data_IF_532710673543
#
_entry.id   IF_532710673543
#
_cell.length_a   1.000
_cell.length_b   1.000
_cell.length_c   1.000
_cell.angle_alpha   90.00
_cell.angle_beta   90.00
_cell.angle_gamma   90.00
#
_symmetry.space_group_name_H-M   'P 1'
#
loop_
_entity.id
_entity.type
_entity.pdbx_description
1 polymer ?
#
# COMPACT_ATOMS: atom_id res chain seq x y z
N UNK A 1 6.93 13.59 2.13
CA UNK A 1 6.81 12.67 2.15
C UNK A 1 8.06 11.63 1.32
N UNK A 2 8.38 10.81 2.31
CA UNK A 2 9.73 10.33 1.17
C UNK A 2 9.59 8.94 1.32
N UNK A 3 9.81 7.90 0.02
CA UNK A 3 9.51 6.52 -0.54
C UNK A 3 10.89 6.22 -1.34
N UNK A 4 11.45 5.14 -0.73
CA UNK A 4 12.04 4.66 -0.67
C UNK A 4 11.76 3.09 -1.66
N UNK A 5 11.93 3.34 -2.75
CA UNK A 5 11.74 2.51 -3.64
C UNK A 5 13.01 1.13 -4.20
N UNK A 6 12.69 0.13 -4.06
CA UNK A 6 14.32 -0.93 -4.62
C UNK A 6 13.15 -1.98 -5.71
N UNK A 7 13.81 -1.59 -7.03
CA UNK A 7 13.57 -2.97 -7.96
C UNK A 7 14.22 -4.11 -7.58
N UNK A 8 14.16 -5.28 -7.26
CA UNK A 8 14.57 -6.12 -7.51
C UNK A 8 14.50 -6.92 -8.52
N UNK A 9 13.13 -6.92 -9.99
CA UNK A 9 12.94 -6.99 -10.74
C UNK A 9 12.83 -5.92 -11.72
N UNK A 10 13.96 -6.43 -12.81
CA UNK A 10 13.96 -5.66 -13.86
C UNK A 10 12.35 -5.13 -14.96
N UNK A 11 11.69 -6.39 -14.58
CA UNK A 11 10.44 -5.74 -16.02
C UNK A 11 9.36 -4.66 -14.73
N UNK A 12 10.00 -3.89 -13.49
CA UNK A 12 9.45 -2.95 -12.62
C UNK A 12 10.21 -1.53 -13.20
N UNK A 13 9.28 -0.79 -13.52
CA UNK A 13 9.59 0.74 -13.90
C UNK A 13 9.97 1.44 -12.51
N UNK A 14 10.97 2.26 -12.31
CA UNK A 14 11.15 3.27 -10.93
C UNK A 14 10.56 3.89 -11.20
N UNK A 15 10.36 4.39 -12.61
CA UNK A 15 9.48 5.79 -12.45
C UNK A 15 8.15 5.50 -12.77
N UNK A 16 7.75 4.73 -13.09
CA UNK A 16 6.41 4.04 -12.83
C UNK A 16 6.00 4.15 -11.64
N UNK A 17 6.63 3.29 -10.51
CA UNK A 17 6.46 3.20 -9.18
C UNK A 17 6.52 4.79 -8.35
N UNK A 18 7.66 5.52 -9.09
CA UNK A 18 7.23 6.35 -7.85
C UNK A 18 6.24 7.36 -7.94
N UNK A 19 6.05 6.84 -9.41
CA UNK A 19 4.86 8.27 -9.98
C UNK A 19 3.39 7.34 -9.39
N UNK A 20 3.17 6.41 -9.57
CA UNK A 20 1.96 5.62 -8.72
C UNK A 20 1.66 5.28 -7.51
N UNK A 21 3.30 5.00 -6.69
CA UNK A 21 3.05 4.86 -5.05
C UNK A 21 2.85 6.62 -4.67
N UNK A 22 3.48 7.59 -5.66
CA UNK A 22 3.54 8.95 -4.60
C UNK A 22 1.77 9.20 -5.20
N UNK A 23 1.12 9.01 -6.19
CA UNK A 23 -0.50 9.49 -6.28
C UNK A 23 -1.40 8.45 -4.82
N UNK A 24 -0.97 7.18 -5.06
CA UNK A 24 -1.85 6.19 -4.21
C UNK A 24 -1.37 7.17 -2.66
N UNK A 25 -0.72 7.30 -2.25
CA UNK A 25 0.09 7.64 -0.55
C UNK A 25 -0.62 8.55 -0.37
N UNK A 26 -0.66 9.80 -1.15
CA UNK A 26 -0.85 11.07 -1.50
C UNK A 26 -2.70 11.04 -1.13
N UNK A 27 -3.24 10.15 -1.66
CA UNK A 27 -4.77 10.18 -1.93
C UNK A 27 -5.01 9.84 -0.45
N UNK A 28 -4.81 8.76 0.15
CA UNK A 28 -4.98 8.27 0.97
C UNK A 28 -4.85 9.19 1.96
N UNK A 29 -3.25 9.93 2.55
CA UNK A 29 -3.05 10.97 3.40
C UNK A 29 -4.03 11.68 3.54
N UNK A 30 -4.13 13.20 2.28
CA UNK A 30 -5.33 13.76 2.05
C UNK A 30 -6.17 13.55 2.31
N UNK A 31 -7.29 12.16 2.35
CA UNK A 31 -8.41 11.65 2.40
C UNK A 31 -8.74 12.11 4.00
N UNK A 32 -7.81 11.36 4.90
CA UNK A 32 -7.88 11.26 6.23
C UNK A 32 -6.86 13.10 7.28
N UNK A 33 -7.03 13.51 6.45
CA UNK A 33 -6.11 14.96 6.75
C UNK A 33 -4.89 14.91 7.43
N UNK A 34 -4.16 14.01 6.86
CA UNK A 34 -2.75 13.91 7.59
C UNK A 34 -1.57 14.45 6.73
N UNK A 35 -1.10 15.26 7.55
CA UNK A 35 0.19 15.88 6.78
C UNK A 35 1.06 15.10 6.66
N UNK A 36 1.48 15.28 4.60
CA UNK A 36 2.29 13.90 3.69
C UNK A 36 3.98 14.51 4.42
N UNK A 37 4.37 15.50 5.17
CA UNK A 37 5.24 16.19 5.03
C UNK A 37 6.41 15.24 5.38
N UNK A 38 6.41 14.60 6.99
CA UNK A 38 7.25 13.84 7.66
C UNK A 38 6.93 12.03 7.60
N UNK A 39 6.43 11.25 6.59
CA UNK A 39 6.15 10.23 6.63
C UNK A 39 7.42 9.42 5.78
N UNK A 40 7.93 7.99 5.83
CA UNK A 40 8.67 7.39 4.93
C UNK A 40 8.23 6.36 4.98
N UNK A 41 8.38 5.43 3.36
CA UNK A 41 7.37 4.57 3.35
C UNK A 41 8.69 3.60 2.48
N UNK A 42 9.05 2.18 2.70
CA UNK A 42 9.52 1.13 1.92
C UNK A 42 8.97 0.79 0.95
N UNK A 43 9.45 0.49 -0.25
CA UNK A 43 8.67 -0.28 -1.34
C UNK A 43 9.75 -0.96 -2.13
N UNK A 44 9.59 -2.38 -2.05
CA UNK A 44 9.91 -3.24 -2.74
C UNK A 44 9.39 -4.18 -4.10
N UNK A 45 9.93 -3.99 -4.95
CA UNK A 45 9.01 -4.43 -6.11
C UNK A 45 9.74 -5.58 -6.98
N UNK A 46 9.39 -6.79 -6.77
CA UNK A 46 10.19 -8.21 -6.80
C UNK A 46 9.13 -9.21 -7.46
N UNK A 47 9.74 -10.03 -7.44
CA UNK A 47 9.32 -11.40 -8.12
C UNK A 47 8.74 -12.30 -7.47
N UNK A 48 7.95 -13.20 -7.95
CA UNK A 48 6.90 -14.18 -7.29
C UNK A 48 8.33 -14.95 -6.74
N UNK A 49 9.36 -15.53 -6.59
CA UNK A 49 10.05 -16.23 -5.54
C UNK A 49 10.20 -15.48 -4.29
N UNK A 50 10.83 -13.98 -4.50
CA UNK A 50 11.10 -12.67 -3.40
C UNK A 50 9.52 -12.87 -2.87
N UNK A 51 8.71 -12.66 -3.14
CA UNK A 51 7.62 -12.22 -2.85
C UNK A 51 7.19 -13.72 -1.81
N UNK A 52 7.06 -14.45 -2.31
CA UNK A 52 6.95 -15.96 -1.84
C UNK A 52 7.50 -16.30 -0.17
N UNK A 53 8.78 -15.85 -0.47
CA UNK A 53 9.59 -16.11 0.69
C UNK A 53 9.22 -15.35 1.68
N UNK A 54 8.75 -13.65 1.96
CA UNK A 54 7.97 -12.79 2.25
C UNK A 54 7.10 -13.41 3.09
N UNK A 55 5.93 -14.06 2.17
CA UNK A 55 4.55 -14.52 2.42
C UNK A 55 4.81 -15.61 3.46
N UNK A 56 5.79 -16.25 3.12
CA UNK A 56 5.94 -17.33 4.07
C UNK A 56 6.84 -17.08 5.36
N UNK A 57 7.26 -16.41 5.31
CA UNK A 57 8.24 -15.67 6.39
C UNK A 57 7.18 -14.91 7.65
N UNK A 58 6.27 -14.06 6.93
CA UNK A 58 5.67 -13.19 7.47
C UNK A 58 3.83 -13.53 7.97
N UNK A 59 3.46 -14.45 7.36
CA UNK A 59 1.86 -15.24 7.11
C UNK A 59 2.22 -16.48 7.06
N UNK A 60 2.84 -17.05 7.47
CA UNK A 60 3.26 -18.89 6.92
C UNK A 60 2.79 -19.04 6.00
N UNK A 61 2.13 -18.94 4.99
CA UNK A 61 1.43 -19.07 3.48
C UNK A 61 2.97 -19.01 2.81
N UNK A 62 3.22 -20.10 2.01
CA UNK A 62 4.18 -20.62 1.08
C UNK A 62 3.46 -20.50 -0.60
N UNK A 63 3.14 -19.42 -0.81
CA UNK A 63 2.70 -19.01 -2.22
C UNK A 63 2.72 -17.53 -2.22
N UNK A 64 3.34 -17.17 -4.00
CA UNK A 64 3.19 -15.85 -3.98
C UNK A 64 1.52 -15.07 -3.89
N UNK A 65 1.93 -13.85 -3.58
CA UNK A 65 1.04 -13.25 -3.83
C UNK A 65 1.32 -12.02 -4.06
N UNK A 66 0.22 -10.99 -4.73
CA UNK A 66 0.20 -9.44 -5.39
C UNK A 66 0.72 -8.47 -4.03
N UNK A 67 0.92 -8.52 -3.51
CA UNK A 67 1.17 -7.31 -2.54
C UNK A 67 1.40 -7.73 -1.00
N UNK A 68 1.60 -7.46 -0.07
CA UNK A 68 2.31 -7.71 1.11
C UNK A 68 2.52 -6.00 1.98
N UNK A 69 2.26 -5.66 3.09
CA UNK A 69 1.85 -4.69 3.35
C UNK A 69 3.08 -5.18 5.50
N UNK A 70 3.56 -4.57 5.55
CA UNK A 70 4.01 -4.83 7.56
C UNK A 70 3.86 -3.25 7.93
N UNK A 71 3.08 -2.70 9.03
CA UNK A 71 3.13 -1.75 9.32
C UNK A 71 4.13 -1.27 10.24
N UNK A 72 4.53 -0.51 10.80
CA UNK A 72 5.68 0.00 11.84
C UNK A 72 5.26 0.43 13.30
N UNK A 73 3.86 0.42 13.10
CA UNK A 73 3.04 0.74 14.09
C UNK A 73 2.16 -0.21 14.34
N UNK A 74 1.93 -1.06 15.81
CA UNK A 74 0.39 -1.52 15.86
C UNK A 74 -0.40 -0.92 16.49
N UNK A 75 -1.21 -0.63 15.52
CA UNK A 75 -2.68 -0.13 15.64
C UNK A 75 -3.72 -0.71 16.55
N UNK A 76 -3.54 -1.84 17.31
CA UNK A 76 -4.09 -2.67 17.75
C UNK A 76 -5.03 -2.10 19.08
N UNK A 77 -6.18 -1.98 19.17
CA UNK A 77 -7.38 -1.32 19.67
C UNK A 77 -7.09 0.28 20.01
N UNK A 78 -6.25 1.13 18.85
CA UNK A 78 -6.16 2.56 19.28
C UNK A 78 -7.50 2.59 18.15
N UNK A 79 -8.03 4.18 18.28
CA UNK A 79 -8.76 4.81 17.00
C UNK A 79 -7.65 4.62 15.85
N UNK A 80 -8.12 4.39 15.05
CA UNK A 80 -7.44 4.38 13.63
C UNK A 80 -7.14 6.14 13.46
N UNK A 81 -5.75 6.59 13.60
CA UNK A 81 -5.35 7.36 13.33
C UNK A 81 -5.28 8.93 14.71
N UNK A 82 -5.05 8.05 15.74
CA UNK A 82 -4.17 9.45 16.76
C UNK A 82 -2.67 8.86 16.75
N UNK A 83 -2.01 9.18 15.49
CA UNK A 83 -0.86 9.77 15.21
C UNK A 83 -0.73 10.69 16.52
N UNK A 84 -0.37 10.62 17.66
CA UNK A 84 0.59 11.51 18.35
C UNK A 84 1.63 10.82 17.83
N UNK A 85 2.08 11.77 17.50
CA UNK A 85 3.92 11.55 17.48
C UNK A 85 4.52 12.14 18.69
N UNK A 86 4.53 11.26 19.65
CA UNK A 86 5.06 10.70 20.83
C UNK A 86 6.78 10.40 20.30
N UNK A 87 7.06 10.46 19.32
CA UNK A 87 8.40 10.27 18.95
C UNK A 87 9.26 11.27 19.60
N UNK A 88 9.63 10.62 20.63
CA UNK A 88 10.95 10.98 21.73
C UNK A 88 11.97 10.48 20.41
N UNK A 89 12.07 10.82 19.65
CA UNK A 89 12.83 10.69 18.24
C UNK A 89 13.69 12.34 19.23
N UNK A 90 15.20 11.98 19.62
CA UNK A 90 15.94 13.03 19.77
C UNK A 90 16.08 14.47 18.35
N UNK A 91 15.16 14.73 18.27
CA UNK A 91 15.34 15.84 16.89
C UNK A 91 16.65 16.51 17.09
N UNK A 92 17.49 16.06 16.02
CA UNK A 92 18.92 16.96 15.66
C UNK A 92 18.39 18.45 14.90
N UNK A 93 18.63 19.28 15.80
CA UNK A 93 18.02 20.95 14.98
C UNK A 93 18.80 20.94 13.73
N UNK A 94 18.07 21.14 12.58
CA UNK A 94 18.34 20.91 11.15
C UNK A 94 18.01 20.28 10.44
N UNK A 95 17.37 18.84 10.61
CA UNK A 95 16.85 17.78 10.32
C UNK A 95 15.63 17.49 10.24
N UNK A 96 14.88 17.20 8.77
CA UNK A 96 13.44 16.56 9.07
C UNK A 96 13.76 15.34 9.50
N UNK A 97 12.77 15.39 10.45
CA UNK A 97 12.29 13.85 11.09
C UNK A 97 11.32 13.12 10.27
N UNK A 98 11.25 12.00 9.51
CA UNK A 98 10.05 11.08 9.27
C UNK A 98 10.33 9.86 9.98
N UNK A 99 8.74 10.22 10.00
CA UNK A 99 8.14 8.92 10.89
C UNK A 99 7.99 7.70 9.54
N UNK A 100 8.66 6.98 9.77
CA UNK A 100 8.69 5.18 9.15
C UNK A 100 7.46 4.54 9.64
N UNK A 101 6.47 4.05 8.24
CA UNK A 101 4.94 4.29 7.99
C UNK A 101 5.19 2.11 8.30
N UNK A 102 6.14 2.11 7.89
CA UNK A 102 6.47 0.30 7.21
C UNK A 102 6.91 0.23 5.75
N UNK A 103 6.89 -0.93 5.50
CA UNK A 103 7.88 -1.56 4.38
C UNK A 103 6.25 -2.34 3.40
N UNK A 104 6.03 -1.93 2.04
CA UNK A 104 5.38 -2.61 1.06
C UNK A 104 5.95 -3.65 -0.16
N UNK A 105 5.96 -4.60 -0.41
CA UNK A 105 6.12 -5.55 -1.37
C UNK A 105 5.07 -6.01 -2.35
N UNK A 106 5.28 -5.53 -3.73
CA UNK A 106 4.83 -5.65 -4.75
C UNK A 106 5.38 -6.81 -5.68
N UNK A 107 4.82 -7.80 -6.21
CA UNK A 107 5.06 -8.99 -7.19
C UNK A 107 4.31 -8.72 -8.43
N UNK A 108 5.40 -8.64 -9.72
CA UNK A 108 5.14 -8.03 -11.08
C UNK A 108 3.96 -9.72 -11.71
N UNK A 109 4.67 -10.41 -11.23
CA UNK A 109 3.98 -11.68 -12.21
C UNK A 109 1.99 -11.85 -11.44
N UNK A 110 2.46 -11.88 -10.32
CA UNK A 110 0.83 -11.69 -9.61
C UNK A 110 -0.22 -11.00 -10.52
N UNK A 111 0.91 -9.52 -10.15
CA UNK A 111 -0.14 -8.39 -10.48
C UNK A 111 -0.64 -8.27 -11.98
N UNK A 112 0.56 -8.83 -13.29
CA UNK A 112 0.01 -8.88 -14.36
C UNK A 112 -0.60 -9.94 -14.77
N UNK A 113 -0.96 -11.35 -14.62
CA UNK A 113 -1.82 -12.33 -14.20
C UNK A 113 -3.08 -11.37 -13.63
N UNK A 114 -3.26 -11.41 -13.03
CA UNK A 114 -4.32 -10.38 -12.50
C UNK A 114 -4.73 -9.29 -13.05
N UNK A 115 -3.98 -8.57 -13.84
CA UNK A 115 -4.69 -7.48 -14.64
C UNK A 115 -5.27 -8.11 -15.93
N UNK A 116 -4.76 -9.54 -16.66
CA UNK A 116 -5.02 -10.37 -17.76
C UNK A 116 -5.86 -10.98 -17.77
N UNK A 117 -6.26 -11.60 -16.55
CA UNK A 117 -7.33 -12.08 -16.12
C UNK A 117 -8.63 -11.82 -16.03
N UNK A 118 -8.61 -10.26 -15.07
CA UNK A 118 -9.78 -9.35 -15.55
C UNK A 118 -10.19 -8.60 -15.89
N UNK A 119 -8.79 -8.00 -17.06
CA UNK A 119 -9.47 -7.14 -17.98
C UNK A 119 -9.05 -5.76 -17.76
N UNK A 120 -8.10 -5.51 -16.89
CA UNK A 120 -7.90 -4.31 -16.01
C UNK A 120 -6.83 -3.82 -16.44
N UNK A 121 -6.45 -2.57 -16.28
CA UNK A 121 -5.48 -1.79 -16.48
C UNK A 121 -4.33 -1.48 -15.54
N UNK A 122 -3.40 -1.98 -15.75
CA UNK A 122 -1.81 -2.20 -14.78
C UNK A 122 -2.02 -0.97 -14.08
N UNK A 123 -2.00 0.06 -14.70
CA UNK A 123 -1.97 1.54 -13.79
C UNK A 123 -2.83 1.16 -12.73
N UNK A 124 -4.27 1.05 -13.02
CA UNK A 124 -5.39 1.29 -11.99
C UNK A 124 -5.42 -0.38 -10.91
N UNK A 125 -4.74 -1.37 -11.13
CA UNK A 125 -4.55 -2.43 -10.54
C UNK A 125 -3.21 -1.72 -9.02
N UNK A 126 -2.25 -1.54 -9.84
CA UNK A 126 -1.17 -1.34 -9.02
C UNK A 126 -1.38 0.17 -8.43
N UNK A 127 -1.99 1.09 -8.86
CA UNK A 127 -2.81 2.09 -7.99
C UNK A 127 -3.49 1.48 -6.79
N UNK A 128 -4.63 1.08 -7.41
CA UNK A 128 -5.37 0.20 -6.10
C UNK A 128 -4.57 -0.65 -5.06
N UNK A 129 -3.35 -1.52 -5.46
CA UNK A 129 -3.00 -2.72 -4.19
C UNK A 129 -2.19 -1.33 -3.39
N UNK A 130 -1.33 -0.21 -4.12
CA UNK A 130 -0.84 0.64 -3.38
C UNK A 130 -1.32 1.30 -2.41
N UNK A 131 -2.93 1.76 -2.39
CA UNK A 131 -3.73 2.27 -1.75
C UNK A 131 -3.90 1.46 -0.64
N UNK A 132 -4.35 0.05 -1.14
CA UNK A 132 -4.65 -0.82 -0.20
C UNK A 132 -3.60 -1.22 1.10
N UNK A 133 -2.45 -1.06 0.13
CA UNK A 133 -1.05 -1.08 1.11
C UNK A 133 -0.73 0.05 2.17
N UNK A 134 -1.25 1.10 1.36
CA UNK A 134 -0.86 2.16 2.45
C UNK A 134 -1.99 2.77 3.40
N UNK A 135 -3.08 2.08 3.44
CA UNK A 135 -4.20 1.63 4.58
C UNK A 135 -3.75 0.86 5.38
N UNK A 136 -3.67 -0.14 5.24
CA UNK A 136 -2.71 -1.10 6.10
C UNK A 136 -1.51 -0.52 6.72
N UNK A 137 -0.51 0.30 6.35
CA UNK A 137 0.15 1.50 7.42
C UNK A 137 -0.42 2.25 7.78
N UNK A 138 -1.18 2.74 7.59
CA UNK A 138 -2.42 3.88 8.48
C UNK A 138 -3.38 3.11 9.35
N UNK A 139 -3.22 1.82 9.82
CA UNK A 139 -4.21 0.67 10.81
C UNK A 139 -5.20 0.34 10.29
N UNK A 140 -5.26 0.95 8.64
CA UNK A 140 -6.70 0.21 8.68
C UNK A 140 -6.66 -1.55 8.49
N UNK A 141 -7.37 -2.84 8.64
CA UNK A 141 -7.60 -4.02 8.60
C UNK A 141 -8.45 -4.34 7.75
N UNK A 142 -8.94 -5.49 7.20
CA UNK A 142 -9.43 -6.83 6.50
C UNK A 142 -9.72 -7.78 7.14
N UNK A 143 -9.33 -7.95 8.56
CA UNK A 143 -9.38 -9.51 9.40
C UNK A 143 -10.58 -9.23 9.63
N UNK A 144 -11.47 -8.21 9.93
CA UNK A 144 -13.08 -8.95 10.22
C UNK A 144 -13.50 -8.20 9.06
N UNK A 145 -14.99 -8.37 8.85
CA UNK A 145 -15.43 -8.00 7.89
C UNK A 145 -16.03 -6.86 8.02
N UNK A 146 -16.67 -6.19 8.85
CA UNK A 146 -16.54 -5.16 9.55
C UNK A 146 -15.96 -3.69 9.20
N UNK A 147 -14.88 -4.54 9.40
CA UNK A 147 -13.34 -3.65 9.19
C UNK A 147 -13.01 -3.94 7.72
N UNK A 148 -13.19 -4.58 7.07
CA UNK A 148 -12.99 -5.20 5.71
C UNK A 148 -13.64 -3.89 4.80
N UNK A 149 -14.81 -3.79 5.71
CA UNK A 149 -16.21 -3.00 4.36
C UNK A 149 -15.93 -1.89 4.67
N UNK A 150 -15.49 -1.37 5.60
CA UNK A 150 -15.08 -0.24 5.96
C UNK A 150 -13.74 0.36 5.51
N UNK A 151 -12.96 -0.76 5.24
CA UNK A 151 -11.47 -0.25 4.06
C UNK A 151 -11.75 -0.50 3.05
N UNK A 152 -12.68 -0.94 1.84
CA UNK A 152 -13.20 -1.63 0.58
C UNK A 152 -13.52 -0.24 0.43
N UNK A 153 -14.81 0.35 1.05
CA UNK A 153 -15.88 1.39 0.80
C UNK A 153 -14.96 3.38 0.75
N UNK A 154 -13.75 2.87 1.74
CA UNK A 154 -12.77 3.89 1.40
C UNK A 154 -12.02 4.20 0.26
N UNK A 155 -11.50 2.80 0.05
CA UNK A 155 -10.69 2.87 -1.65
C UNK A 155 -11.66 2.37 -3.05
N UNK A 156 -12.95 2.09 -2.42
CA UNK A 156 -14.11 2.75 -3.87
C UNK A 156 -13.89 4.29 -3.84
N UNK A 157 -14.21 5.07 -2.81
CA UNK A 157 -14.43 6.54 -2.49
C UNK A 157 -13.20 6.89 -3.58
N UNK A 158 -11.94 6.47 -3.04
CA UNK A 158 -10.42 7.71 -3.11
C UNK A 158 -10.66 7.15 -4.86
N UNK A 159 -10.34 5.88 -4.69
CA UNK A 159 -10.16 5.64 -6.32
C UNK A 159 -11.36 5.87 -7.09
N UNK A 160 -12.29 6.28 -7.18
CA UNK A 160 -13.10 7.55 -7.62
C UNK A 160 -13.05 8.71 -8.00
N UNK A 161 -12.49 9.21 -7.25
CA UNK A 161 -11.74 10.66 -7.30
C UNK A 161 -10.23 10.57 -8.70
N UNK A 162 -9.88 9.51 -8.43
CA UNK A 162 -9.04 9.51 -9.84
C UNK A 162 -9.51 8.92 -11.17
N UNK A 163 -10.71 8.76 -11.76
CA UNK A 163 -11.49 7.50 -12.48
C UNK A 163 -11.09 6.37 -12.75
N UNK A 164 -10.49 5.53 -11.50
CA UNK A 164 -10.11 4.30 -11.35
C UNK A 164 -11.71 3.83 -10.85
N UNK A 165 -12.05 2.65 -11.47
CA UNK A 165 -13.48 1.69 -11.14
C UNK A 165 -13.58 1.27 -10.15
N UNK A 166 -14.37 0.68 -9.50
CA UNK A 166 -14.86 0.23 -8.30
C UNK A 166 -13.85 -1.26 -8.78
N UNK A 167 -13.00 -1.89 -7.90
CA UNK A 167 -12.00 -2.95 -7.90
C UNK A 167 -12.34 -3.89 -7.48
N UNK A 168 -14.21 -3.75 -6.91
CA UNK A 168 -14.36 -4.98 -6.06
C UNK A 168 -16.00 -5.51 -7.02
N UNK A 169 -16.20 -4.86 -8.29
CA UNK A 169 -17.55 -5.21 -8.84
C UNK A 169 -16.56 -6.52 -9.88
N UNK A 170 -17.39 -7.59 -9.56
CA UNK A 170 -17.13 -8.25 -10.56
C UNK A 170 -17.41 -7.86 -12.24
N UNK A 171 -16.62 -8.15 -13.33
CA UNK A 171 -16.50 -7.95 -14.26
C UNK A 171 -17.71 -8.96 -14.74
N UNK A 172 -18.87 -8.40 -14.77
CA UNK A 172 -19.88 -9.44 -15.69
C UNK A 172 -18.79 -9.51 -16.83
N UNK A 173 -18.68 -10.78 -17.17
CA UNK A 173 -18.39 -11.16 -18.54
C UNK A 173 -19.46 -11.05 -19.82
N UNK A 174 -18.93 -10.05 -20.33
CA UNK A 174 -20.07 -9.75 -21.64
C UNK A 174 -19.89 -11.08 -22.25
#
# INVERSE_FOLDING_TARGET
>A
MKIDILCTDTRWSESFLKKVSKQSFELALSSLRIEEKNFEISLLACNNDEIQDLNMRFRGINSPTNILSWPEFDFVGKNKVEFKADTKQTSIPGEDIFVFLGNIAIAYDVCSNECLNRHIKFWDHITHLLLHGCLHLLGYTDKKSIDAKVMEDLEIKLLDRIGIKNPYCEIQGG
#
